data_IF_523171482114
#
_entry.id   IF_523171482114
#
_cell.length_a   1.000
_cell.length_b   1.000
_cell.length_c   1.000
_cell.angle_alpha   90.00
_cell.angle_beta   90.00
_cell.angle_gamma   90.00
#
_symmetry.space_group_name_H-M   'P 1'
#
loop_
_entity.id
_entity.type
_entity.pdbx_description
1 polymer ?
#
# COMPACT_ATOMS: atom_id res chain seq x y z
N UNK A 1 -15.90 -45.00 27.52
CA UNK A 1 -15.22 -43.37 27.25
C UNK A 1 -14.71 -43.09 25.87
N UNK A 2 -15.22 -42.04 25.07
CA UNK A 2 -15.13 -41.73 24.08
C UNK A 2 -15.23 -39.95 23.66
N UNK A 3 -14.17 -39.56 23.72
CA UNK A 3 -14.62 -38.09 23.91
C UNK A 3 -14.94 -37.56 22.46
N UNK A 4 -16.22 -36.43 22.11
CA UNK A 4 -16.71 -36.67 20.60
C UNK A 4 -15.54 -35.34 19.80
N UNK A 5 -15.47 -35.27 19.17
CA UNK A 5 -14.21 -34.56 18.01
C UNK A 5 -14.49 -33.33 18.54
N UNK A 6 -13.85 -31.84 18.06
CA UNK A 6 -14.18 -30.98 18.25
C UNK A 6 -14.25 -30.14 16.77
N UNK A 7 -14.63 -30.62 15.78
CA UNK A 7 -14.44 -30.43 14.25
C UNK A 7 -15.52 -29.86 13.92
N UNK A 8 -17.03 -30.36 14.23
CA UNK A 8 -18.28 -29.66 13.83
C UNK A 8 -18.60 -28.41 14.06
N UNK A 9 -18.07 -27.70 15.17
CA UNK A 9 -18.86 -26.23 15.23
C UNK A 9 -18.32 -25.37 14.38
N UNK A 10 -17.04 -25.37 13.64
CA UNK A 10 -16.64 -24.50 12.87
C UNK A 10 -17.35 -24.21 11.21
N UNK A 11 -17.91 -25.45 10.76
CA UNK A 11 -18.48 -25.76 9.41
C UNK A 11 -20.24 -25.20 9.57
N UNK A 12 -20.68 -25.40 10.96
CA UNK A 12 -21.59 -24.79 11.23
C UNK A 12 -22.14 -23.19 11.96
N UNK A 13 -20.81 -22.74 11.80
CA UNK A 13 -20.70 -21.46 11.54
C UNK A 13 -20.90 -20.22 10.60
N UNK A 14 -20.12 -20.86 9.62
CA UNK A 14 -20.37 -20.46 8.52
C UNK A 14 -21.47 -21.10 7.17
N UNK A 15 -22.12 -21.65 7.78
CA UNK A 15 -23.07 -22.26 7.04
C UNK A 15 -24.62 -21.85 7.25
N UNK A 16 -25.13 -21.24 8.43
CA UNK A 16 -26.04 -20.60 8.86
C UNK A 16 -26.11 -18.74 8.21
N UNK A 17 -25.15 -18.33 8.04
CA UNK A 17 -25.04 -17.06 8.01
C UNK A 17 -25.84 -16.35 5.96
N UNK A 18 -25.43 -17.56 5.15
CA UNK A 18 -26.01 -17.60 3.94
C UNK A 18 -26.29 -18.38 2.87
N UNK A 19 -26.69 -19.06 3.75
CA UNK A 19 -27.89 -20.31 2.75
C UNK A 19 -27.23 -21.34 1.85
N UNK A 20 -25.92 -20.67 1.27
CA UNK A 20 -24.89 -21.39 0.35
C UNK A 20 -24.03 -22.59 0.93
N UNK A 21 -24.48 -23.60 -0.16
CA UNK A 21 -23.27 -24.54 -0.06
C UNK A 21 -21.74 -24.17 0.01
N UNK A 22 -21.18 -24.90 0.92
CA UNK A 22 -19.83 -23.71 1.57
C UNK A 22 -18.76 -23.95 0.96
N UNK A 23 -18.57 -24.40 -0.48
CA UNK A 23 -17.60 -24.27 -1.69
C UNK A 23 -17.33 -22.85 -1.97
N UNK A 24 -18.43 -23.04 -2.72
CA UNK A 24 -18.65 -21.53 -3.67
C UNK A 24 -18.88 -20.30 -3.01
N UNK A 25 -18.56 -20.34 -1.28
CA UNK A 25 -18.67 -19.18 -0.54
C UNK A 25 -17.35 -18.94 -0.45
N UNK A 26 -16.32 -20.04 -0.16
CA UNK A 26 -14.80 -19.85 0.26
C UNK A 26 -14.27 -19.09 -1.26
N UNK A 27 -14.39 -19.65 -2.46
CA UNK A 27 -13.52 -18.93 -3.60
C UNK A 27 -14.06 -18.04 -3.82
N UNK A 28 -15.41 -17.27 -3.44
CA UNK A 28 -15.80 -16.06 -3.73
C UNK A 28 -15.30 -15.14 -2.63
N UNK A 29 -14.75 -15.07 -1.14
CA UNK A 29 -14.26 -14.50 -0.53
C UNK A 29 -12.71 -14.65 -0.76
N UNK A 30 -12.14 -15.73 -1.45
CA UNK A 30 -10.82 -15.51 -1.75
C UNK A 30 -10.55 -14.83 -3.00
N UNK A 31 -11.57 -14.61 -3.93
CA UNK A 31 -11.65 -13.85 -5.12
C UNK A 31 -11.69 -12.53 -5.04
N UNK A 32 -12.90 -11.92 -4.35
CA UNK A 32 -13.03 -10.43 -3.37
C UNK A 32 -11.69 -10.14 -2.72
N UNK A 33 -10.96 -10.88 -2.00
CA UNK A 33 -9.77 -10.92 -1.46
C UNK A 33 -8.55 -10.20 -2.46
N UNK A 34 -8.67 -11.38 -3.40
CA UNK A 34 -7.65 -10.91 -4.60
C UNK A 34 -7.65 -9.75 -5.10
N UNK A 35 -9.06 -9.40 -5.86
CA UNK A 35 -9.47 -7.81 -6.20
C UNK A 35 -9.09 -6.61 -5.39
N UNK A 36 -9.01 -6.86 -4.24
CA UNK A 36 -8.65 -6.08 -2.41
C UNK A 36 -7.21 -5.94 -2.89
N UNK A 37 -6.68 -6.87 -2.51
CA UNK A 37 -5.23 -6.90 -2.61
C UNK A 37 -4.37 -6.14 -4.30
N UNK A 38 -5.08 -6.61 -5.22
CA UNK A 38 -4.86 -5.70 -6.57
C UNK A 38 -4.74 -4.16 -6.42
N UNK A 39 -5.71 -3.40 -5.91
CA UNK A 39 -6.15 -2.53 -5.33
C UNK A 39 -4.82 -1.54 -4.50
N UNK A 40 -4.96 -2.38 -3.07
CA UNK A 40 -4.12 -2.23 -2.15
C UNK A 40 -2.79 -2.34 -2.56
N UNK A 41 -1.77 -1.37 -3.44
CA UNK A 41 -0.82 -1.76 -3.90
C UNK A 41 0.28 -0.54 -3.10
N UNK A 42 -0.44 0.40 -2.50
CA UNK A 42 0.35 1.34 -1.16
C UNK A 42 -0.46 1.06 -0.20
N UNK A 43 -0.03 2.21 1.42
CA UNK A 43 -0.85 2.14 2.21
C UNK A 43 -2.26 3.15 2.10
N UNK A 44 -1.66 3.92 1.02
CA UNK A 44 -2.75 5.09 0.51
C UNK A 44 -3.94 4.36 -0.20
N UNK A 45 -3.38 3.33 -1.15
CA UNK A 45 -4.41 2.40 -1.64
C UNK A 45 -5.77 1.47 -1.37
N UNK A 46 -4.56 1.05 0.28
CA UNK A 46 -5.19 0.18 0.82
C UNK A 46 -6.20 0.94 1.58
N UNK A 47 -6.59 2.00 2.09
CA UNK A 47 -7.20 2.92 2.67
C UNK A 47 -8.07 3.53 1.64
N UNK A 48 -7.87 4.12 0.42
CA UNK A 48 -8.98 4.46 -0.36
C UNK A 48 -9.50 3.29 -1.12
N UNK A 49 -9.40 2.28 -1.15
CA UNK A 49 -9.89 0.55 -1.54
C UNK A 49 -10.87 0.33 -0.51
N UNK A 50 -10.84 0.83 0.64
CA UNK A 50 -11.48 0.42 1.99
C UNK A 50 -12.28 1.63 2.47
N UNK A 51 -12.42 2.46 2.32
CA UNK A 51 -13.04 3.63 2.08
C UNK A 51 -14.00 3.52 1.21
N UNK A 52 -14.06 3.04 -0.02
CA UNK A 52 -14.68 2.83 -0.87
C UNK A 52 -16.06 1.52 -0.85
N UNK A 53 -15.19 0.36 0.18
CA UNK A 53 -16.13 -0.06 0.84
C UNK A 53 -16.69 -0.07 1.87
N UNK A 54 -16.58 0.66 3.05
CA UNK A 54 -17.19 1.36 4.20
C UNK A 54 -18.12 1.90 3.31
N UNK A 55 -18.50 2.62 2.52
CA UNK A 55 -19.46 3.95 1.70
C UNK A 55 -19.83 3.33 1.42
N UNK A 56 -19.88 1.92 1.15
CA UNK A 56 -20.73 0.94 -0.10
C UNK A 56 -21.39 0.02 0.87
N UNK A 57 -20.93 -0.21 1.90
CA UNK A 57 -21.72 -0.49 3.16
C UNK A 57 -22.56 0.46 3.90
N UNK A 58 -22.60 1.73 3.45
CA UNK A 58 -23.30 2.90 4.45
C UNK A 58 -22.61 3.27 5.62
N UNK A 59 -21.49 3.70 5.54
CA UNK A 59 -20.60 4.27 6.47
C UNK A 59 -20.64 5.49 6.21
N UNK A 60 -20.53 6.70 6.86
CA UNK A 60 -19.94 8.29 6.71
C UNK A 60 -18.82 8.45 7.41
N UNK A 61 -18.12 9.15 6.20
CA UNK A 61 -16.77 9.97 6.86
C UNK A 61 -16.83 11.08 7.81
N UNK A 62 -16.57 10.57 8.97
CA UNK A 62 -16.33 12.16 9.84
C UNK A 62 -14.89 13.01 9.65
N UNK A 63 -14.57 13.66 9.73
CA UNK A 63 -13.38 14.99 9.50
C UNK A 63 -13.44 15.45 11.03
N UNK A 64 -11.61 15.05 11.39
CA UNK A 64 -11.25 15.56 12.62
C UNK A 64 -10.65 16.69 12.95
N UNK A 65 -11.54 17.73 12.09
CA UNK A 65 -11.54 19.01 11.73
C UNK A 65 -12.75 19.89 12.40
N UNK A 66 -13.54 18.86 13.12
CA UNK A 66 -15.37 19.40 12.93
C UNK A 66 -15.58 18.22 14.24
N UNK A 67 -16.56 19.11 14.89
CA UNK A 67 -17.18 18.31 15.96
C UNK A 67 -18.04 16.99 15.63
N UNK A 68 -17.79 16.24 16.27
CA UNK A 68 -18.49 14.86 15.73
C UNK A 68 -19.95 14.98 16.52
N UNK A 69 -21.17 14.56 15.95
CA UNK A 69 -22.40 13.57 16.27
C UNK A 69 -22.92 12.60 15.88
N UNK A 70 -22.16 11.16 16.71
CA UNK A 70 -22.18 10.42 16.99
C UNK A 70 -23.56 9.26 17.75
N UNK A 71 -24.41 8.82 16.65
CA UNK A 71 -25.68 8.46 17.37
C UNK A 71 -25.33 6.82 17.36
N UNK A 72 -26.34 6.63 18.24
CA UNK A 72 -26.86 4.75 18.05
C UNK A 72 -27.13 4.64 17.07
N UNK A 73 -26.86 3.46 16.56
CA UNK A 73 -27.22 2.58 15.11
C UNK A 73 -26.20 3.35 13.71
N UNK A 74 -25.56 4.27 14.13
CA UNK A 74 -24.73 5.03 13.17
C UNK A 74 -23.37 4.21 13.14
N UNK A 75 -22.68 4.82 11.58
CA UNK A 75 -21.64 3.89 11.20
C UNK A 75 -20.78 4.86 10.57
N UNK A 76 -19.58 4.57 10.78
CA UNK A 76 -18.74 5.91 11.27
C UNK A 76 -17.02 5.84 10.64
N UNK A 77 -16.66 6.77 10.07
CA UNK A 77 -15.30 6.40 9.75
C UNK A 77 -14.14 7.51 9.73
N UNK A 78 -12.81 7.30 10.06
CA UNK A 78 -11.78 8.71 10.01
C UNK A 78 -10.97 8.12 9.37
N UNK A 79 -10.40 8.87 8.12
CA UNK A 79 -8.97 8.65 7.77
C UNK A 79 -8.04 9.45 8.13
N UNK A 80 -7.08 9.41 8.70
CA UNK A 80 -5.64 10.21 9.22
C UNK A 80 -4.07 9.66 8.27
N UNK A 81 -3.95 11.03 7.63
CA UNK A 81 -2.58 11.03 6.63
C UNK A 81 -2.87 10.32 5.35
N UNK A 82 -3.90 9.77 5.01
CA UNK A 82 -4.52 8.95 4.12
C UNK A 82 -4.05 7.64 4.39
N UNK A 83 -3.29 7.24 5.30
CA UNK A 83 -2.70 5.85 5.02
C UNK A 83 -3.11 5.15 6.73
N UNK A 84 -4.15 5.55 7.61
CA UNK A 84 -4.50 5.04 8.48
C UNK A 84 -6.23 5.46 8.09
N UNK A 85 -6.90 4.08 8.75
CA UNK A 85 -8.92 4.60 8.53
C UNK A 85 -9.01 3.71 9.84
N UNK A 86 -9.91 4.13 11.11
CA UNK A 86 -10.63 3.72 11.52
C UNK A 86 -11.79 3.42 11.52
N UNK A 87 -12.85 2.42 11.12
CA UNK A 87 -14.44 2.48 11.09
C UNK A 87 -15.05 1.69 12.15
N UNK A 88 -15.90 2.40 12.41
CA UNK A 88 -17.07 1.34 13.82
C UNK A 88 -18.39 2.38 13.56
N UNK A 89 -19.20 1.36 14.29
CA UNK A 89 -20.38 0.74 14.39
C UNK A 89 -21.12 1.06 16.10
N UNK A 90 -21.80 1.86 15.86
CA UNK A 90 -22.57 2.64 17.26
C UNK A 90 -23.57 1.59 17.52
N UNK A 91 -23.18 0.43 18.33
CA UNK A 91 -24.55 -0.38 19.31
C UNK A 91 -26.00 0.43 18.89
N UNK A 92 -27.08 0.02 18.61
CA UNK A 92 -28.46 0.48 19.20
C UNK A 92 -28.83 1.03 20.80
N UNK A 93 -27.96 0.05 21.82
CA UNK A 93 -28.16 -0.15 23.25
C UNK A 93 -26.73 0.59 23.71
N UNK A 94 -26.07 1.60 22.58
CA UNK A 94 -24.85 2.35 23.39
C UNK A 94 -25.29 3.24 24.08
N UNK A 95 -24.39 3.73 25.39
CA UNK A 95 -24.76 4.82 25.65
C UNK A 95 -23.20 5.06 26.34
N UNK A 96 -22.84 6.11 26.48
CA UNK A 96 -21.67 7.01 27.16
C UNK A 96 -20.85 6.07 28.71
N UNK A 97 -20.05 5.31 28.26
CA UNK A 97 -19.69 4.33 29.57
C UNK A 97 -19.46 2.91 29.37
N UNK A 98 -20.25 2.73 28.12
CA UNK A 98 -20.26 1.46 28.07
C UNK A 98 -19.09 1.13 26.94
N UNK A 99 -18.43 -0.35 26.74
CA UNK A 99 -17.29 -0.94 26.19
C UNK A 99 -17.35 -0.99 24.62
N UNK A 100 -16.09 -1.30 24.05
CA UNK A 100 -15.86 -1.40 22.70
C UNK A 100 -15.13 -2.71 22.84
N UNK A 101 -15.54 -3.37 21.09
CA UNK A 101 -15.08 -4.64 20.70
C UNK A 101 -14.47 -4.62 19.59
N UNK A 102 -13.23 -4.37 19.58
CA UNK A 102 -11.30 -3.72 18.71
C UNK A 102 -11.09 -4.93 18.02
N UNK A 103 -11.09 -4.69 16.79
CA UNK A 103 -10.40 -5.25 15.60
C UNK A 103 -9.28 -4.32 15.00
N UNK A 104 -8.19 -4.95 15.19
CA UNK A 104 -6.99 -4.01 14.30
C UNK A 104 -6.05 -5.28 13.44
N UNK A 105 -5.43 -4.27 12.84
CA UNK A 105 -4.47 -4.80 11.70
C UNK A 105 -3.71 -3.05 11.35
N UNK A 106 -2.95 -3.38 10.35
CA UNK A 106 -2.09 -2.64 9.71
C UNK A 106 -2.51 -2.64 8.62
N UNK A 107 -2.07 -1.01 7.77
CA UNK A 107 -2.66 -1.47 6.09
C UNK A 107 -1.03 -1.24 5.46
N UNK A 108 0.07 -1.10 5.97
CA UNK A 108 1.41 -0.67 5.22
C UNK A 108 1.77 -2.43 5.13
N UNK A 109 2.81 -2.60 4.00
CA UNK A 109 3.56 -3.76 3.84
C UNK A 109 5.25 -3.48 3.61
N UNK A 110 6.17 -4.70 4.22
CA UNK A 110 7.55 -4.07 3.49
C UNK A 110 7.78 -3.46 2.47
N UNK A 111 8.04 -2.71 1.78
CA UNK A 111 8.67 -2.60 0.63
C UNK A 111 9.94 -1.42 0.27
N UNK A 112 9.99 -1.14 -0.75
CA UNK A 112 11.25 -0.50 -1.63
C UNK A 112 10.24 1.05 -1.45
N UNK A 113 10.94 2.08 -1.28
CA UNK A 113 9.62 3.70 -1.24
C UNK A 113 10.73 4.49 -1.80
N UNK A 114 10.35 5.50 -2.88
CA UNK A 114 11.39 6.50 -3.54
C UNK A 114 11.83 7.27 -2.41
N UNK A 115 13.45 7.23 -2.38
CA UNK A 115 13.50 8.45 -1.75
C UNK A 115 13.76 9.82 -1.87
N UNK A 116 13.62 10.66 -1.28
CA UNK A 116 13.14 12.28 -1.35
C UNK A 116 14.35 13.05 -2.35
N UNK A 117 15.34 12.39 -2.32
CA UNK A 117 16.04 12.69 -3.28
C UNK A 117 16.83 11.19 -4.42
N UNK A 118 15.77 11.20 -5.48
CA UNK A 118 16.20 9.81 -6.06
C UNK A 118 16.89 9.91 -7.46
N UNK A 119 17.12 10.72 -8.07
CA UNK A 119 18.38 10.44 -8.91
C UNK A 119 19.36 10.46 -9.38
N UNK A 120 19.31 9.08 -9.66
CA UNK A 120 20.15 8.54 -9.54
C UNK A 120 20.95 7.94 -11.68
N UNK A 121 22.49 8.18 -12.04
CA UNK A 121 23.47 8.04 -13.05
C UNK A 121 24.20 7.28 -12.87
N UNK A 122 24.14 6.00 -13.60
CA UNK A 122 25.54 5.07 -13.38
C UNK A 122 25.58 4.47 -14.98
N UNK A 123 26.86 4.57 -15.75
CA UNK A 123 27.40 3.58 -16.75
C UNK A 123 25.75 3.90 -17.81
N UNK A 124 25.20 5.05 -18.45
CA UNK A 124 24.37 5.34 -19.33
C UNK A 124 22.86 4.74 -18.79
N UNK A 125 22.52 4.25 -17.55
CA UNK A 125 21.06 4.06 -16.57
C UNK A 125 20.99 5.42 -16.00
N UNK A 126 19.80 5.36 -16.15
CA UNK A 126 18.96 6.27 -15.43
C UNK A 126 18.33 5.37 -14.21
N UNK A 127 18.66 5.38 -13.17
CA UNK A 127 18.13 4.71 -11.86
C UNK A 127 17.08 5.64 -11.21
N UNK A 128 16.88 4.79 -10.00
CA UNK A 128 15.56 5.74 -8.89
C UNK A 128 16.18 5.20 -7.04
N UNK A 129 16.73 6.06 -6.87
CA UNK A 129 17.29 5.80 -5.39
C UNK A 129 16.50 5.55 -4.44
N UNK A 130 16.05 4.33 -3.65
CA UNK A 130 15.06 3.77 -3.17
C UNK A 130 15.45 3.64 -1.88
N UNK A 131 15.06 3.72 -0.63
CA UNK A 131 14.63 3.01 0.90
C UNK A 131 14.49 1.62 1.01
N UNK A 132 14.26 1.07 1.77
CA UNK A 132 14.04 0.05 2.55
C UNK A 132 12.71 -0.12 3.70
N UNK A 133 11.72 -0.08 3.63
CA UNK A 133 10.64 -0.21 4.59
C UNK A 133 10.14 -0.73 5.11
N UNK A 134 10.68 -1.10 6.28
CA UNK A 134 9.99 -2.23 6.94
C UNK A 134 11.26 -3.90 6.89
N UNK A 135 11.15 -5.04 7.31
CA UNK A 135 11.70 -6.01 6.84
C UNK A 135 11.52 -6.64 6.12
N UNK A 136 11.48 -6.17 5.09
CA UNK A 136 11.61 -6.85 3.43
C UNK A 136 12.40 -8.04 3.02
N UNK A 137 12.21 -9.42 2.25
CA UNK A 137 12.94 -10.11 1.95
C UNK A 137 13.57 -9.60 0.36
N UNK A 138 14.68 -9.02 0.65
CA UNK A 138 15.04 -7.68 -0.79
C UNK A 138 14.92 -8.57 -1.60
N UNK A 139 15.67 -9.48 -1.92
CA UNK A 139 16.33 -10.60 -2.57
C UNK A 139 14.68 -10.82 -3.81
N UNK A 140 13.76 -11.28 -3.39
CA UNK A 140 12.52 -11.29 -4.15
C UNK A 140 12.15 -10.19 -4.51
N UNK A 141 12.62 -8.85 -4.51
CA UNK A 141 12.27 -7.81 -5.50
C UNK A 141 13.14 -7.47 -6.61
N UNK A 142 14.50 -8.61 -6.64
CA UNK A 142 15.18 -8.92 -8.24
C UNK A 142 14.54 -9.35 -8.82
N UNK A 143 15.02 -8.80 -10.11
CA UNK A 143 13.56 -9.72 -11.28
C UNK A 143 12.54 -9.76 -11.22
N UNK A 144 11.75 -8.48 -10.87
CA UNK A 144 10.83 -7.98 -10.74
C UNK A 144 10.31 -6.85 -11.76
N UNK A 145 9.05 -7.35 -12.16
CA UNK A 145 8.63 -6.25 -13.40
C UNK A 145 8.02 -5.23 -12.16
N UNK A 146 8.62 -4.13 -12.13
CA UNK A 146 8.04 -3.07 -11.05
C UNK A 146 7.78 -1.62 -11.61
N UNK A 147 6.63 -0.94 -10.79
CA UNK A 147 5.80 0.29 -10.72
C UNK A 147 6.17 1.16 -9.62
N UNK A 148 6.02 2.29 -9.90
CA UNK A 148 5.56 3.15 -8.49
C UNK A 148 3.95 3.22 -8.28
N UNK A 149 3.64 3.06 -6.71
CA UNK A 149 1.64 3.60 -6.41
C UNK A 149 2.09 4.37 -5.28
N UNK A 150 1.33 5.48 -4.60
CA UNK A 150 1.34 6.22 -3.52
C UNK A 150 0.33 7.36 -3.82
N UNK A 151 1.16 8.71 -3.32
CA UNK A 151 0.29 10.01 -3.11
C UNK A 151 1.37 10.85 -3.68
N UNK A 152 0.95 12.06 -4.31
CA UNK A 152 1.61 13.16 -5.13
C UNK A 152 1.17 14.36 -4.36
N UNK A 153 2.09 15.44 -3.95
CA UNK A 153 1.26 16.44 -3.17
C UNK A 153 1.52 17.95 -4.52
N UNK A 154 0.21 18.42 -4.39
CA UNK A 154 0.42 19.10 -5.74
C UNK A 154 0.00 20.34 -5.44
N UNK A 155 0.60 21.68 -6.23
CA UNK A 155 0.19 22.84 -5.84
C UNK A 155 -1.12 23.71 -7.35
N UNK A 156 -1.97 23.82 -6.35
CA UNK A 156 -3.39 24.14 -6.95
C UNK A 156 -2.92 26.02 -7.18
N UNK A 157 -3.59 26.56 -8.37
CA UNK A 157 -3.30 27.83 -8.85
C UNK A 157 -3.85 28.37 -7.62
N UNK A 158 -4.72 28.53 -6.77
CA UNK A 158 -5.12 29.13 -5.34
C UNK A 158 -3.95 29.45 -5.08
N UNK A 159 -3.01 28.76 -4.85
CA UNK A 159 -1.68 28.60 -3.43
C UNK A 159 -2.22 27.73 -2.51
N UNK A 160 -3.10 26.68 -2.87
CA UNK A 160 -2.96 25.87 -1.84
C UNK A 160 -2.62 24.27 -2.24
N UNK A 161 -2.47 23.57 -1.48
CA UNK A 161 -2.03 22.27 -1.62
C UNK A 161 -2.61 20.84 -2.03
N UNK A 162 -3.01 20.51 -2.45
CA UNK A 162 -3.63 18.81 -2.72
C UNK A 162 -3.00 17.69 -2.34
N UNK A 163 -3.17 16.52 -2.02
CA UNK A 163 -2.23 15.46 -1.96
C UNK A 163 -3.34 14.27 -2.90
N UNK A 164 -2.93 13.61 -4.21
CA UNK A 164 -3.49 12.93 -5.07
C UNK A 164 -2.98 11.61 -5.02
N UNK A 165 -3.68 10.45 -4.73
CA UNK A 165 -3.21 9.05 -5.04
C UNK A 165 -3.20 9.17 -6.43
N UNK A 166 -1.92 8.31 -7.17
CA UNK A 166 -0.90 7.73 -8.26
C UNK A 166 -1.09 6.71 -8.16
N UNK A 167 -1.36 5.80 -9.57
CA UNK A 167 -0.65 4.04 -9.71
C UNK A 167 -0.05 4.22 -11.33
N UNK A 168 1.12 4.30 -11.60
CA UNK A 168 1.74 3.20 -12.95
C UNK A 168 1.10 2.15 -13.35
N UNK A 169 0.34 2.09 -13.92
CA UNK A 169 -0.16 0.92 -13.99
C UNK A 169 0.61 -0.44 -15.48
N UNK A 170 1.49 0.04 -15.70
CA UNK A 170 2.59 -0.39 -16.61
C UNK A 170 4.09 -0.85 -15.81
N UNK A 171 4.78 -2.15 -16.03
CA UNK A 171 6.13 -2.18 -15.92
C UNK A 171 7.04 -0.59 -16.30
N UNK A 172 7.46 -0.08 -15.04
CA UNK A 172 8.70 0.87 -15.62
C UNK A 172 10.31 0.83 -14.88
N UNK A 173 9.90 0.27 -13.81
CA UNK A 173 11.58 -0.58 -13.18
C UNK A 173 11.84 -1.46 -12.77
N UNK A 174 12.97 -1.99 -12.79
CA UNK A 174 13.50 -3.46 -12.53
C UNK A 174 14.47 -3.40 -11.95
N UNK A 175 14.83 -3.82 -11.18
CA UNK A 175 16.25 -4.40 -9.94
C UNK A 175 16.97 -5.37 -10.83
N UNK A 176 17.64 -5.37 -11.60
CA UNK A 176 18.43 -6.53 -12.20
C UNK A 176 19.51 -6.96 -11.54
N UNK A 177 19.00 -8.43 -11.39
CA UNK A 177 20.66 -9.20 -10.76
C UNK A 177 21.62 -9.55 -11.18
N UNK A 178 22.72 -9.53 -10.75
CA UNK A 178 24.15 -9.76 -11.34
C UNK A 178 24.33 -11.31 -11.80
N UNK A 179 24.63 -11.43 -12.75
CA UNK A 179 25.13 -12.71 -13.63
C UNK A 179 25.68 -13.44 -13.05
N UNK A 180 25.29 -14.78 -12.85
CA UNK A 180 26.12 -16.09 -12.16
C UNK A 180 27.81 -15.77 -12.72
N UNK A 181 27.92 -15.98 -14.15
CA UNK A 181 29.25 -15.65 -14.82
C UNK A 181 29.95 -14.50 -13.79
N UNK A 182 29.87 -13.81 -13.13
CA UNK A 182 29.90 -12.64 -12.44
C UNK A 182 30.30 -12.69 -11.34
N UNK A 183 29.71 -14.04 -10.79
CA UNK A 183 29.30 -14.23 -9.04
C UNK A 183 28.69 -15.55 -8.97
N UNK A 184 30.06 -16.33 -9.13
CA UNK A 184 30.12 -17.53 -9.63
C UNK A 184 29.90 -18.60 -8.19
N UNK A 185 29.81 -18.24 -7.29
CA UNK A 185 29.61 -18.29 -5.38
C UNK A 185 28.21 -18.63 -5.12
N UNK A 186 27.36 -17.77 -5.95
CA UNK A 186 26.01 -17.08 -5.15
C UNK A 186 25.27 -18.28 -4.82
N UNK A 187 25.63 -19.54 -5.49
CA UNK A 187 24.87 -20.52 -4.92
C UNK A 187 25.19 -21.60 -3.94
N UNK A 188 26.52 -21.38 -3.42
CA UNK A 188 26.78 -21.87 -2.03
C UNK A 188 26.75 -21.53 -1.54
N UNK A 189 27.39 -19.68 -1.34
CA UNK A 189 27.95 -18.84 -0.20
C UNK A 189 26.54 -17.95 0.32
N UNK A 190 25.48 -18.28 -0.53
CA UNK A 190 24.23 -17.38 -0.56
C UNK A 190 24.50 -15.62 -1.17
N UNK A 191 22.84 -15.70 -1.52
CA UNK A 191 22.92 -13.86 -2.40
C UNK A 191 23.09 -12.65 -1.04
N UNK A 192 24.02 -12.14 -1.43
CA UNK A 192 24.48 -11.05 -0.31
C UNK A 192 24.30 -9.52 -0.98
N UNK A 193 23.19 -8.97 -0.72
CA UNK A 193 22.20 -7.80 -1.18
C UNK A 193 22.51 -6.50 -0.14
N UNK A 194 23.76 -5.37 -0.48
CA UNK A 194 23.68 -4.31 0.19
C UNK A 194 22.33 -3.50 -0.29
N UNK A 195 21.95 -2.88 0.63
CA UNK A 195 20.52 -2.56 0.53
C UNK A 195 20.57 -0.90 0.22
N UNK A 196 21.96 -0.39 -0.02
CA UNK A 196 22.05 1.07 -0.54
C UNK A 196 22.29 1.13 -2.40
N UNK A 197 23.40 -0.03 -2.35
CA UNK A 197 24.16 0.32 -3.23
C UNK A 197 23.40 -1.43 -4.33
N UNK A 198 22.36 -2.50 -4.15
CA UNK A 198 22.03 -3.00 -5.37
C UNK A 198 20.71 -3.11 -5.35
N UNK A 199 19.82 -2.39 -4.48
CA UNK A 199 18.56 -1.90 -4.65
C UNK A 199 17.91 -1.31 -5.53
N UNK A 200 19.05 -0.05 -5.72
CA UNK A 200 17.91 0.84 -6.94
C UNK A 200 17.91 0.22 -8.37
N UNK A 201 16.39 0.57 -8.45
CA UNK A 201 16.11 0.08 -10.14
C UNK A 201 16.36 1.07 -11.16
N UNK A 202 16.42 0.10 -12.14
CA UNK A 202 16.87 0.61 -13.67
C UNK A 202 15.44 1.35 -13.90
N UNK A 203 15.47 2.28 -14.30
CA UNK A 203 14.02 3.57 -14.97
C UNK A 203 14.24 3.13 -16.82
N UNK A 204 15.73 4.09 -16.87
CA UNK A 204 15.45 4.29 -18.07
C UNK A 204 16.71 4.18 -18.72
N UNK A 205 17.26 4.35 -20.21
CA UNK A 205 18.85 4.90 -20.24
C UNK A 205 18.86 6.22 -20.52
N UNK A 206 20.27 7.15 -20.63
CA UNK A 206 20.52 8.07 -20.63
C UNK A 206 19.86 8.46 -22.07
N UNK A 207 20.28 7.49 -23.20
CA UNK A 207 20.42 7.99 -24.43
C UNK A 207 18.53 7.56 -24.74
N UNK A 208 17.48 7.11 -24.29
CA UNK A 208 16.21 7.12 -24.82
C UNK A 208 16.06 8.42 -24.16
N UNK A 209 16.15 7.91 -22.75
CA UNK A 209 15.66 9.68 -22.28
C UNK A 209 15.86 10.74 -22.98
N UNK A 210 16.80 11.60 -23.70
CA UNK A 210 17.52 12.20 -24.59
C UNK A 210 16.73 12.36 -25.66
N UNK A 211 16.41 11.09 -26.51
CA UNK A 211 15.93 10.88 -27.79
C UNK A 211 14.21 11.47 -27.21
N UNK A 212 13.46 11.21 -26.26
CA UNK A 212 12.32 11.60 -26.01
C UNK A 212 12.21 12.80 -24.96
N UNK A 213 13.03 13.86 -25.80
CA UNK A 213 13.39 15.33 -25.22
C UNK A 213 13.50 15.57 -23.72
N UNK A 214 14.13 14.78 -22.86
CA UNK A 214 14.79 14.98 -21.58
C UNK A 214 16.23 14.68 -21.56
N UNK A 215 16.51 16.17 -21.18
CA UNK A 215 17.90 16.28 -20.93
C UNK A 215 18.28 15.31 -19.91
N UNK A 216 19.81 14.91 -19.68
CA UNK A 216 20.41 14.53 -18.54
C UNK A 216 20.53 15.82 -17.88
N UNK A 217 19.72 16.02 -16.70
CA UNK A 217 20.49 17.02 -15.42
C UNK A 217 21.97 16.51 -15.20
N UNK A 218 22.66 17.21 -15.82
CA UNK A 218 24.25 17.73 -15.36
C UNK A 218 24.32 17.55 -14.18
N UNK A 219 25.11 15.83 -13.51
CA UNK A 219 25.96 16.18 -12.38
C UNK A 219 25.68 17.27 -11.50
N UNK A 220 24.30 16.92 -11.20
CA UNK A 220 23.36 17.88 -9.82
C UNK A 220 23.76 16.54 -8.24
N UNK A 221 24.85 16.02 -8.84
CA UNK A 221 24.88 15.07 -7.32
C UNK A 221 26.11 15.50 -6.65
N UNK A 222 26.77 17.17 -6.41
CA UNK A 222 27.19 17.44 -6.05
C UNK A 222 26.59 18.82 -5.18
N UNK A 223 26.20 19.99 -5.90
CA UNK A 223 25.93 20.77 -5.27
C UNK A 223 24.43 20.81 -4.64
N UNK A 224 23.38 19.96 -4.95
CA UNK A 224 21.96 19.65 -4.33
C UNK A 224 21.98 18.83 -2.59
N UNK A 225 23.47 18.11 -3.00
CA UNK A 225 23.46 17.44 -1.20
C UNK A 225 23.74 18.92 -0.49
N UNK A 226 24.43 19.94 -0.67
CA UNK A 226 24.71 21.32 0.05
C UNK A 226 23.52 22.16 0.56
N UNK A 227 22.79 21.76 -0.48
CA UNK A 227 21.28 22.49 -0.34
C UNK A 227 20.05 22.28 0.78
N UNK A 228 19.90 23.07 1.72
CA UNK A 228 18.71 22.39 2.96
C UNK A 228 17.81 21.53 2.15
N UNK A 229 16.89 20.80 2.54
CA UNK A 229 16.40 19.92 2.26
C UNK A 229 14.78 20.99 1.88
N UNK A 230 14.44 20.89 0.65
CA UNK A 230 13.13 21.45 0.42
C UNK A 230 13.75 22.46 -0.70
N UNK A 231 14.39 23.16 -1.01
CA UNK A 231 15.08 24.55 -1.57
C UNK A 231 14.79 23.99 -3.25
N UNK A 232 14.89 22.88 -3.70
CA UNK A 232 14.75 22.90 -5.50
C UNK A 232 13.63 22.10 -5.88
N UNK A 233 12.99 22.47 -6.86
CA UNK A 233 11.76 21.69 -7.56
C UNK A 233 11.85 20.04 -7.74
N UNK A 234 10.58 19.52 -7.99
CA UNK A 234 11.04 18.14 -8.04
C UNK A 234 11.72 18.08 -8.85
N UNK A 235 11.92 18.57 -9.99
CA UNK A 235 13.00 18.20 -11.46
C UNK A 235 14.50 18.15 -10.99
N UNK A 236 14.95 19.03 -9.87
CA UNK A 236 16.12 18.91 -9.51
C UNK A 236 16.58 17.44 -8.18
N UNK A 237 15.52 17.14 -8.04
CA UNK A 237 15.72 15.93 -6.59
C UNK A 237 15.61 14.73 -7.41
N UNK A 238 14.90 14.36 -8.78
CA UNK A 238 14.15 12.97 -9.56
C UNK A 238 14.53 12.78 -10.80
N UNK A 239 14.37 12.59 -11.51
CA UNK A 239 14.61 12.35 -13.14
C UNK A 239 13.33 13.27 -13.59
N UNK A 240 13.78 14.02 -14.67
CA UNK A 240 12.32 15.20 -14.66
C UNK A 240 11.71 13.85 -15.55
N UNK A 241 11.43 12.86 -16.38
CA UNK A 241 10.95 11.98 -16.86
C UNK A 241 10.21 11.27 -15.94
N UNK A 242 10.83 10.95 -14.64
CA UNK A 242 9.57 10.34 -13.70
C UNK A 242 8.64 11.21 -13.32
N UNK A 243 8.90 12.86 -13.15
CA UNK A 243 8.30 13.72 -12.56
C UNK A 243 6.86 14.13 -13.64
N UNK A 244 7.31 14.00 -14.97
CA UNK A 244 6.62 14.37 -15.89
C UNK A 244 5.33 12.86 -16.16
N UNK A 245 6.44 11.88 -15.77
CA UNK A 245 5.11 10.89 -15.61
C UNK A 245 4.00 10.75 -15.16
N UNK A 246 4.48 10.99 -13.32
CA UNK A 246 3.44 11.22 -12.93
C UNK A 246 2.42 12.29 -12.69
N UNK A 247 2.95 13.47 -13.34
CA UNK A 247 1.95 14.68 -13.49
C UNK A 247 0.97 14.35 -14.76
N UNK A 248 1.34 13.55 -15.76
CA UNK A 248 0.46 13.12 -16.57
C UNK A 248 -0.74 12.37 -16.24
N UNK A 249 -0.14 11.31 -15.63
CA UNK A 249 -0.91 10.50 -14.60
C UNK A 249 -1.98 10.73 -14.04
N UNK A 250 -1.35 12.44 -13.33
CA UNK A 250 -2.65 12.89 -12.52
C UNK A 250 -3.27 13.88 -13.59
N UNK A 251 -2.99 14.70 -14.61
CA UNK A 251 -3.73 15.08 -15.70
C UNK A 251 -3.25 16.43 -15.07
N UNK A 252 -1.39 17.11 -14.26
CA UNK A 252 -1.21 18.32 -14.46
C UNK A 252 0.16 18.45 -14.84
N UNK A 253 0.48 19.94 -14.80
CA UNK A 253 1.66 20.34 -14.58
C UNK A 253 3.00 19.71 -14.38
N UNK A 254 3.98 19.28 -14.79
CA UNK A 254 5.26 19.35 -14.28
C UNK A 254 5.82 19.88 -12.88
N UNK A 255 5.40 21.59 -12.47
CA UNK A 255 6.07 22.65 -11.85
C UNK A 255 5.02 22.18 -10.82
N UNK A 256 3.69 21.65 -11.09
CA UNK A 256 2.82 21.52 -9.98
C UNK A 256 2.87 20.84 -8.98
N UNK A 257 3.52 19.73 -9.62
CA UNK A 257 4.22 18.16 -8.62
C UNK A 257 5.09 18.86 -7.66
N UNK A 258 5.28 18.81 -6.23
CA UNK A 258 5.81 19.30 -5.35
C UNK A 258 6.58 17.88 -4.66
N UNK A 259 5.85 17.25 -4.24
CA UNK A 259 6.75 16.48 -3.47
C UNK A 259 5.88 15.31 -3.93
N UNK A 260 6.53 13.62 -3.33
CA UNK A 260 5.55 12.31 -3.21
C UNK A 260 5.73 11.17 -2.10
N UNK A 261 5.01 10.56 -1.91
CA UNK A 261 5.38 9.10 -1.23
C UNK A 261 5.23 8.43 -2.09
N UNK A 262 5.94 7.39 -2.63
CA UNK A 262 5.69 5.88 -3.58
C UNK A 262 6.17 5.03 -3.33
N UNK A 263 5.86 4.13 -2.91
CA UNK A 263 5.97 2.54 -3.30
C UNK A 263 6.51 1.94 -4.22
N UNK A 264 7.42 1.38 -4.52
CA UNK A 264 7.28 0.32 -5.73
C UNK A 264 6.28 -1.05 -5.06
N UNK A 265 6.07 -1.52 -6.29
CA UNK A 265 5.28 -2.38 -6.26
C UNK A 265 5.72 -3.74 -7.52
N UNK A 266 5.50 -4.44 -7.57
CA UNK A 266 5.22 -5.82 -8.56
C UNK A 266 4.28 -5.50 -9.15
N UNK A 267 4.06 -5.46 -10.45
CA UNK A 267 2.88 -5.38 -11.58
C UNK A 267 2.31 -6.59 -11.92
N UNK A 268 2.62 -8.07 -11.50
CA UNK A 268 2.01 -9.20 -11.66
C UNK A 268 0.70 -9.50 -10.75
N UNK A 269 -0.18 -9.04 -11.10
CA UNK A 269 -1.38 -9.44 -10.27
C UNK A 269 -1.87 -10.58 -9.27
N UNK A 270 -2.12 -10.33 -8.27
CA UNK A 270 -2.28 -11.53 -7.09
C UNK A 270 -3.58 -12.25 -8.25
N UNK A 271 -3.46 -13.70 -7.67
CA UNK A 271 -4.35 -14.94 -8.33
C UNK A 271 -4.39 -16.13 -7.18
N UNK A 272 -5.63 -16.83 -7.85
CA UNK A 272 -5.90 -17.88 -6.85
C UNK A 272 -5.11 -18.56 -7.80
N UNK A 273 -4.11 -19.49 -7.53
CA UNK A 273 -3.47 -20.84 -8.03
C UNK A 273 -3.29 -22.15 -7.16
N UNK A 274 -2.28 -22.86 -7.24
CA UNK A 274 -2.21 -24.44 -6.96
C UNK A 274 -3.19 -25.43 -8.51
N UNK A 275 -3.04 -26.41 -8.50
CA UNK A 275 -3.66 -27.22 -9.02
C UNK A 275 -5.47 -27.73 -8.76
N UNK A 276 -5.24 -27.09 -7.90
CA UNK A 276 -6.70 -27.43 -7.32
C UNK A 276 -7.43 -25.52 -6.98
N UNK A 277 -6.59 -24.55 -7.20
CA UNK A 277 -7.15 -23.37 -6.80
C UNK A 277 -7.17 -23.18 -5.52
N UNK A 278 -6.29 -23.87 -4.39
CA UNK A 278 -6.34 -23.83 -2.97
C UNK A 278 -5.79 -22.72 -2.41
N UNK A 279 -5.13 -21.70 -3.51
CA UNK A 279 -3.67 -21.64 -2.91
C UNK A 279 -4.06 -19.78 -2.97
N UNK A 280 -3.84 -18.95 -2.59
CA UNK A 280 -3.67 -17.23 -3.09
C UNK A 280 -2.05 -16.87 -3.38
N UNK A 281 -1.94 -16.69 -4.57
CA UNK A 281 -0.36 -15.92 -5.06
C UNK A 281 -0.92 -14.35 -4.50
N UNK A 282 0.20 -13.58 -4.06
CA UNK A 282 0.01 -12.29 -3.56
C UNK A 282 1.38 -11.94 -3.36
N UNK A 283 1.44 -10.40 -3.71
CA UNK A 283 2.49 -9.56 -3.17
C UNK A 283 2.05 -9.32 -1.93
N UNK A 284 1.55 -8.68 -1.37
CA UNK A 284 1.15 -8.64 0.16
C UNK A 284 -0.14 -8.92 1.22
N UNK A 285 1.05 -10.06 1.65
CA UNK A 285 -0.37 -10.77 2.36
C UNK A 285 0.02 -10.69 3.68
N UNK A 286 1.06 -10.24 4.35
CA UNK A 286 0.64 -10.09 6.03
C UNK A 286 -0.16 -8.74 6.46
N UNK A 287 -0.09 -7.40 6.49
CA UNK A 287 -0.88 -6.63 7.08
C UNK A 287 -2.41 -7.20 6.12
N UNK A 288 -2.90 -7.21 4.69
CA UNK A 288 -3.95 -7.06 4.31
C UNK A 288 -4.80 -8.25 4.06
N UNK A 289 -4.19 -9.46 4.96
CA UNK A 289 -5.40 -10.38 5.46
C UNK A 289 -6.14 -10.08 5.98
N UNK A 290 -5.42 -10.01 7.31
CA UNK A 290 -6.19 -9.72 8.70
C UNK A 290 -6.90 -8.05 8.30
N UNK A 291 -6.79 -7.43 7.57
CA UNK A 291 -7.36 -6.19 7.20
C UNK A 291 -8.84 -6.16 6.26
N UNK A 292 -8.61 -7.21 5.36
CA UNK A 292 -9.87 -7.74 4.34
C UNK A 292 -10.78 -8.63 5.35
N UNK A 293 -10.17 -9.60 6.34
CA UNK A 293 -11.52 -10.20 7.50
C UNK A 293 -11.81 -9.31 8.41
N UNK A 294 -11.33 -8.31 8.63
CA UNK A 294 -11.86 -6.70 9.05
C UNK A 294 -12.80 -6.24 8.25
N UNK A 295 -12.58 -6.05 7.32
CA UNK A 295 -13.53 -4.86 6.62
C UNK A 295 -14.92 -6.12 5.82
N UNK A 296 -14.52 -6.72 5.46
CA UNK A 296 -15.59 -8.08 5.40
C UNK A 296 -16.91 -8.71 6.56
N UNK A 297 -15.39 -8.35 7.54
CA UNK A 297 -16.84 -8.86 8.92
C UNK A 297 -17.74 -7.33 8.87
N UNK A 298 -17.21 -6.31 8.67
CA UNK A 298 -18.23 -4.98 8.74
C UNK A 298 -19.29 -5.12 7.83
N UNK A 299 -18.81 -5.49 6.89
CA UNK A 299 -20.98 -5.81 6.15
C UNK A 299 -21.86 -6.70 6.67
N UNK A 300 -21.05 -7.62 7.49
CA UNK A 300 -22.19 -8.85 8.28
C UNK A 300 -22.26 -8.23 9.59
N UNK A 301 -21.84 -7.30 9.88
CA UNK A 301 -22.42 -6.58 11.17
C UNK A 301 -23.33 -5.45 10.50
N UNK A 302 -24.94 -6.43 10.93
CA UNK A 302 -26.11 -5.68 10.97
C UNK A 302 -25.84 -5.19 12.26
N UNK A 303 -26.44 -4.70 12.43
CA UNK A 303 -26.66 -3.63 13.77
C UNK A 303 -27.64 -4.11 14.86
N UNK A 304 -26.91 -4.93 15.56
CA UNK A 304 -27.62 -5.81 16.53
C UNK A 304 -28.24 -4.81 17.45
N UNK A 305 -28.75 -5.01 18.33
CA UNK A 305 -29.18 -4.18 19.52
C UNK A 305 -28.46 -4.50 20.56
N UNK A 306 -27.20 -3.94 20.59
CA UNK A 306 -25.70 -4.62 21.48
C UNK A 306 -25.74 -2.78 22.05
N UNK A 307 -25.17 -3.41 23.53
CA UNK A 307 -24.59 -2.07 24.55
C UNK A 307 -23.17 -1.70 23.83
N UNK A 308 -22.57 -2.23 22.77
CA UNK A 308 -21.17 -2.15 22.66
C UNK A 308 -21.40 -0.99 21.83
N UNK A 309 -20.14 -0.36 21.39
CA UNK A 309 -19.74 0.06 19.63
C UNK A 309 -19.05 -1.14 19.40
N UNK A 310 -19.25 -1.50 18.16
CA UNK A 310 -18.51 -2.70 17.23
C UNK A 310 -17.38 -1.45 16.71
N UNK A 311 -16.29 -1.39 17.07
CA UNK A 311 -14.95 -1.39 16.02
C UNK A 311 -15.18 -2.16 15.34
N UNK A 312 -15.40 -1.47 14.06
CA UNK A 312 -15.48 -2.30 12.88
C UNK A 312 -13.96 -2.81 12.47
N UNK A 313 -13.27 -1.61 12.20
CA UNK A 313 -11.48 -1.89 12.46
C UNK A 313 -10.92 -0.27 13.28
N UNK A 314 -10.02 -0.70 13.92
CA UNK A 314 -9.12 0.69 14.35
C UNK A 314 -7.56 -0.05 13.40
N UNK A 315 -7.04 0.83 11.96
CA UNK A 315 -5.60 0.59 11.47
C UNK A 315 -4.97 2.03 11.56
N UNK A 316 -3.59 1.69 12.14
CA UNK A 316 -2.58 2.34 12.47
C UNK A 316 -1.55 1.62 11.81
N UNK A 317 -0.64 2.76 11.22
CA UNK A 317 0.88 2.66 10.57
C UNK A 317 1.88 2.20 11.88
N UNK A 318 1.75 0.88 11.92
CA UNK A 318 2.19 0.09 12.69
C UNK A 318 4.04 0.17 12.76
N UNK A 319 4.41 -0.01 11.40
CA UNK A 319 5.91 -0.91 11.21
C UNK A 319 7.21 0.07 11.97
N UNK A 320 6.93 1.62 11.76
CA UNK A 320 7.80 2.57 11.93
C UNK A 320 8.55 2.92 13.46
N UNK A 321 7.25 2.59 14.13
CA UNK A 321 7.39 3.09 15.55
C UNK A 321 8.11 2.25 16.49
N UNK A 322 9.16 1.23 16.18
CA UNK A 322 10.12 0.88 16.92
C UNK A 322 11.50 1.72 17.08
N UNK A 323 11.52 2.19 16.12
CA UNK A 323 12.85 3.07 16.33
C UNK A 323 12.87 4.76 17.48
N UNK A 324 11.22 4.83 17.42
CA UNK A 324 10.99 6.25 18.31
C UNK A 324 10.42 5.96 19.29
N UNK A 325 9.97 4.86 19.71
CA UNK A 325 9.48 4.24 21.28
C UNK A 325 10.64 3.96 22.10
N UNK A 326 11.85 4.91 22.49
CA UNK A 326 12.66 4.67 23.18
C UNK A 326 13.15 6.19 23.66
#
# INVERSE_FOLDING_TARGET
MRVPARGARAHEFLARCCGCPAAPCILQAAEGFVSFVNDAVSPYHAVAASVERLEAAGFKQLTEREEWHVEPNGRYYVVRNQSAVIAFAVGGAYVPGNGFTVAAAHTDSPCLRVKPVSSLTKSGYLSVGVETYGGGLWYTWLDRDLSVAGRVVVAKPDGTFDSQLVRIRRPILRIPSLAIHLNREVNSDGLKLNAETHLAPVMATVVKSQLEGFAPTSAASAAAAAAPAGTGGAETRHHAALVSLLATELGVEPESVKDFDLCLYDTQPSAIGGIHNEFIFSRTCTGARVYWCACATTRSCMVLNTARIAPCAAFLHLRMQRAWIT
#
